data_IF_447494185949
#
_entry.id   IF_447494185949
#
_cell.length_a   1.000
_cell.length_b   1.000
_cell.length_c   1.000
_cell.angle_alpha   90.00
_cell.angle_beta   90.00
_cell.angle_gamma   90.00
#
_symmetry.space_group_name_H-M   'P 1'
#
loop_
_entity.id
_entity.type
_entity.pdbx_description
1 polymer ?
#
# COMPACT_ATOMS: atom_id res chain seq x y z
N UNK A 1 -54.13 -60.81 5.64
CA UNK A 1 -54.56 -59.87 5.33
C UNK A 1 -54.00 -58.70 6.49
N UNK A 2 -52.75 -58.39 6.16
CA UNK A 2 -52.22 -57.36 7.17
C UNK A 2 -51.07 -56.66 5.68
N UNK A 3 -51.02 -55.81 5.36
CA UNK A 3 -49.78 -55.59 4.40
C UNK A 3 -49.11 -54.44 4.97
N UNK A 4 -47.53 -54.66 4.58
CA UNK A 4 -46.19 -53.68 5.34
C UNK A 4 -46.10 -53.18 4.46
N UNK A 5 -46.19 -51.84 4.22
CA UNK A 5 -45.43 -51.31 3.33
C UNK A 5 -43.99 -50.87 3.22
N UNK A 6 -43.21 -50.95 2.27
CA UNK A 6 -41.83 -50.73 2.58
C UNK A 6 -41.37 -49.28 2.18
N UNK A 7 -40.27 -48.30 3.24
CA UNK A 7 -40.33 -47.17 3.28
C UNK A 7 -38.83 -47.29 3.15
N UNK A 8 -38.76 -47.22 1.32
CA UNK A 8 -37.50 -46.80 1.22
C UNK A 8 -36.50 -45.35 1.89
N UNK A 9 -35.13 -45.63 2.23
CA UNK A 9 -34.77 -45.12 3.32
C UNK A 9 -33.72 -44.00 2.15
N UNK A 10 -34.36 -43.13 1.55
CA UNK A 10 -33.69 -41.90 0.84
C UNK A 10 -32.22 -41.12 1.14
N UNK A 11 -31.28 -41.72 1.03
CA UNK A 11 -30.22 -41.37 1.28
C UNK A 11 -29.66 -39.62 0.75
N UNK A 12 -29.92 -38.55 1.52
CA UNK A 12 -29.75 -37.27 1.41
C UNK A 12 -28.23 -37.11 1.54
N UNK A 13 -27.58 -37.20 0.22
CA UNK A 13 -26.30 -36.75 0.28
C UNK A 13 -26.18 -35.07 -0.06
N UNK A 14 -25.84 -34.50 1.50
CA UNK A 14 -25.60 -33.36 1.90
C UNK A 14 -24.58 -33.16 1.32
N UNK A 15 -24.52 -32.19 0.40
CA UNK A 15 -22.87 -31.81 -0.33
C UNK A 15 -22.25 -30.24 0.57
N UNK A 16 -21.88 -30.75 1.22
CA UNK A 16 -20.69 -29.82 2.35
C UNK A 16 -20.18 -28.55 0.97
N UNK A 17 -20.76 -27.59 1.10
CA UNK A 17 -20.83 -26.27 0.51
C UNK A 17 -20.10 -26.13 1.10
N UNK A 18 -18.69 -26.22 1.37
CA UNK A 18 -17.45 -25.41 2.11
C UNK A 18 -17.35 -23.72 0.95
N UNK A 19 -17.46 -22.75 2.68
CA UNK A 19 -17.42 -21.74 1.90
C UNK A 19 -16.18 -21.37 1.23
N UNK A 20 -16.53 -21.18 0.09
CA UNK A 20 -15.35 -20.40 -0.82
C UNK A 20 -15.25 -19.40 -0.16
N UNK A 21 -14.15 -18.92 0.89
CA UNK A 21 -14.25 -18.06 1.14
C UNK A 21 -13.53 -17.01 0.04
N UNK A 22 -14.08 -15.43 -0.44
CA UNK A 22 -13.78 -15.45 -1.31
C UNK A 22 -12.30 -14.59 -1.26
N UNK A 23 -11.46 -15.17 -2.28
CA UNK A 23 -9.79 -14.75 -1.63
C UNK A 23 -10.13 -13.37 -2.77
N UNK A 24 -9.80 -12.39 -1.70
CA UNK A 24 -9.44 -11.41 -1.91
C UNK A 24 -8.38 -10.99 -3.10
N UNK A 25 -8.88 -10.29 -3.96
CA UNK A 25 -8.40 -9.29 -5.27
C UNK A 25 -6.91 -9.14 -5.38
N UNK A 26 -6.16 -9.07 -4.06
CA UNK A 26 -5.33 -8.62 -3.44
C UNK A 26 -3.61 -9.89 -4.06
N UNK A 27 -3.16 -9.65 -5.25
CA UNK A 27 -2.29 -10.80 -5.52
C UNK A 27 -0.95 -10.19 -4.64
N UNK A 28 0.14 -11.57 -4.94
CA UNK A 28 1.38 -11.49 -4.32
C UNK A 28 1.83 -10.50 -4.75
N UNK A 29 2.74 -9.48 -4.03
CA UNK A 29 4.02 -8.89 -4.15
C UNK A 29 4.86 -9.28 -5.89
N UNK A 30 5.02 -10.52 -5.26
CA UNK A 30 5.90 -10.89 -6.29
C UNK A 30 5.39 -12.31 -7.82
N UNK A 31 4.25 -11.45 -7.85
CA UNK A 31 3.41 -12.16 -8.89
C UNK A 31 2.39 -11.01 -9.49
N UNK A 32 2.64 -11.46 -11.11
CA UNK A 32 1.98 -10.24 -12.43
C UNK A 32 2.00 -10.87 -13.08
N UNK A 33 0.66 -10.69 -13.89
CA UNK A 33 0.40 -10.55 -15.34
C UNK A 33 1.07 -9.64 -16.01
N UNK A 34 1.04 -10.84 -17.55
CA UNK A 34 1.58 -10.08 -18.47
C UNK A 34 0.59 -10.44 -19.87
N UNK A 35 0.38 -9.81 -21.38
CA UNK A 35 -0.16 -10.09 -22.04
C UNK A 35 0.54 -11.35 -22.76
N UNK A 36 0.03 -12.60 -23.71
CA UNK A 36 0.90 -13.03 -23.71
C UNK A 36 0.62 -13.47 -25.59
N UNK A 37 1.09 -13.65 -26.50
CA UNK A 37 0.71 -13.93 -28.20
C UNK A 37 0.02 -15.20 -28.19
N UNK A 38 0.17 -16.08 -27.49
CA UNK A 38 -0.22 -17.58 -27.65
C UNK A 38 0.85 -18.31 -26.11
N UNK A 39 -0.03 -19.50 -25.99
CA UNK A 39 0.30 -20.45 -24.81
C UNK A 39 0.95 -21.46 -25.29
N UNK A 40 2.08 -21.23 -26.27
CA UNK A 40 3.38 -22.00 -27.05
C UNK A 40 4.20 -21.64 -25.71
N UNK A 41 5.15 -22.58 -25.64
CA UNK A 41 6.41 -22.34 -24.76
C UNK A 41 7.48 -20.92 -25.46
N UNK A 42 7.63 -20.62 -26.55
CA UNK A 42 8.39 -19.83 -26.99
C UNK A 42 7.86 -18.07 -27.33
N UNK A 43 6.39 -18.14 -26.71
CA UNK A 43 5.66 -16.89 -26.03
C UNK A 43 5.31 -16.36 -25.09
N UNK A 44 6.16 -18.00 -24.21
CA UNK A 44 6.35 -16.96 -22.31
C UNK A 44 7.17 -16.20 -22.10
N UNK A 45 8.64 -16.31 -23.06
CA UNK A 45 9.76 -15.05 -22.00
C UNK A 45 9.67 -14.02 -22.23
N UNK A 46 9.07 -13.35 -23.51
CA UNK A 46 8.39 -11.74 -23.52
C UNK A 46 7.69 -11.76 -22.28
N UNK A 47 6.95 -12.47 -22.03
CA UNK A 47 5.53 -12.42 -21.23
C UNK A 47 6.18 -12.07 -19.51
N UNK A 48 6.77 -13.75 -19.18
CA UNK A 48 8.20 -13.30 -17.76
C UNK A 48 8.80 -12.29 -17.45
N UNK A 49 9.60 -11.93 -18.65
CA UNK A 49 9.99 -10.48 -18.88
C UNK A 49 9.27 -9.04 -18.17
N UNK A 50 7.87 -9.21 -18.74
CA UNK A 50 7.44 -7.86 -18.51
C UNK A 50 6.57 -8.39 -17.12
N UNK A 51 6.12 -9.54 -17.17
CA UNK A 51 5.95 -9.68 -15.65
C UNK A 51 6.76 -9.67 -14.28
N UNK A 52 7.84 -9.70 -14.58
CA UNK A 52 9.08 -9.13 -13.70
C UNK A 52 9.24 -7.93 -13.50
N UNK A 53 9.43 -7.23 -14.36
CA UNK A 53 9.75 -5.91 -14.78
C UNK A 53 8.54 -5.21 -13.52
N UNK A 54 7.13 -5.85 -13.99
CA UNK A 54 6.09 -5.24 -12.74
C UNK A 54 6.61 -5.37 -11.95
N UNK A 55 7.36 -6.76 -11.56
CA UNK A 55 7.65 -7.21 -9.64
C UNK A 55 8.34 -6.32 -9.27
N UNK A 56 9.04 -6.00 -10.18
CA UNK A 56 10.51 -4.94 -9.45
C UNK A 56 10.20 -3.17 -9.54
N UNK A 57 8.69 -3.28 -10.02
CA UNK A 57 8.25 -1.65 -10.01
C UNK A 57 7.60 -1.98 -8.82
N UNK A 58 6.70 -2.85 -8.66
CA UNK A 58 6.00 -3.28 -7.23
C UNK A 58 6.71 -3.14 -5.97
N UNK A 59 7.62 -3.77 -6.08
CA UNK A 59 8.57 -3.72 -5.08
C UNK A 59 9.67 -2.97 -4.55
N UNK A 60 9.94 -2.06 -5.84
CA UNK A 60 10.76 -0.52 -5.23
C UNK A 60 9.94 0.32 -4.98
N UNK A 61 8.29 -0.05 -5.53
CA UNK A 61 7.56 1.50 -5.71
C UNK A 61 7.66 2.64 -6.79
N UNK A 62 8.73 2.35 -7.72
CA UNK A 62 9.23 3.39 -8.17
C UNK A 62 9.25 2.65 -10.13
N UNK A 63 8.36 3.52 -10.73
CA UNK A 63 9.07 2.73 -12.28
C UNK A 63 10.60 3.49 -13.00
N UNK A 64 10.89 3.96 -12.06
CA UNK A 64 12.36 4.55 -12.35
C UNK A 64 13.39 3.43 -12.37
N UNK A 65 13.06 2.26 -11.39
CA UNK A 65 14.15 1.37 -11.06
C UNK A 65 14.60 0.25 -12.07
N UNK A 66 13.37 0.39 -13.11
CA UNK A 66 13.73 -0.41 -14.49
C UNK A 66 14.71 0.21 -15.18
N UNK A 67 15.34 1.67 -15.36
CA UNK A 67 15.96 1.83 -15.96
C UNK A 67 17.44 1.91 -15.13
N UNK A 68 17.66 1.11 -14.42
CA UNK A 68 18.78 0.99 -13.66
C UNK A 68 19.78 0.44 -14.08
N UNK A 69 21.02 0.27 -14.01
CA UNK A 69 22.37 -0.32 -14.85
C UNK A 69 21.87 -1.83 -14.34
N UNK A 70 21.89 -2.67 -15.27
CA UNK A 70 21.61 -4.44 -15.54
C UNK A 70 20.66 -4.92 -15.73
N UNK A 71 19.95 -3.95 -15.32
CA UNK A 71 18.31 -4.20 -15.25
C UNK A 71 17.70 -5.05 -16.64
N UNK A 72 17.83 -4.24 -17.66
CA UNK A 72 17.32 -4.95 -18.86
C UNK A 72 17.92 -6.70 -18.89
N UNK A 73 19.39 -6.83 -18.53
CA UNK A 73 19.83 -8.03 -18.82
C UNK A 73 19.42 -9.05 -17.63
N UNK A 74 19.01 -8.55 -16.22
CA UNK A 74 18.43 -9.16 -15.01
C UNK A 74 16.86 -9.52 -15.68
N UNK A 75 16.50 -9.16 -16.40
CA UNK A 75 15.03 -9.62 -16.84
C UNK A 75 15.14 -10.75 -17.63
N UNK A 76 16.22 -10.69 -18.28
CA UNK A 76 16.39 -11.92 -19.15
C UNK A 76 16.29 -13.42 -18.23
N UNK A 77 16.43 -13.15 -16.78
CA UNK A 77 16.58 -14.52 -16.07
C UNK A 77 15.83 -14.70 -15.80
N UNK A 78 14.17 -13.75 -15.72
CA UNK A 78 12.89 -13.89 -15.91
C UNK A 78 12.72 -15.80 -15.50
N UNK A 79 12.69 -16.69 -16.70
CA UNK A 79 12.39 -18.33 -16.66
C UNK A 79 12.66 -18.62 -15.28
N UNK A 80 14.06 -18.27 -14.76
CA UNK A 80 14.65 -18.89 -13.61
C UNK A 80 14.30 -18.63 -12.49
N UNK A 81 13.65 -17.19 -12.31
CA UNK A 81 13.00 -16.79 -11.17
C UNK A 81 11.47 -17.37 -10.68
N UNK A 82 10.67 -18.28 -11.72
CA UNK A 82 9.21 -18.22 -11.70
C UNK A 82 9.23 -19.37 -10.69
N UNK A 83 8.51 -19.42 -10.13
CA UNK A 83 7.32 -20.40 -9.07
C UNK A 83 6.66 -21.43 -9.68
N UNK A 84 5.40 -20.76 -10.54
CA UNK A 84 4.51 -20.78 -11.10
C UNK A 84 3.83 -20.29 -12.14
N UNK A 85 3.27 -20.51 -13.40
CA UNK A 85 2.63 -19.65 -14.52
C UNK A 85 1.23 -20.51 -14.05
N UNK A 86 0.74 -19.45 -14.59
CA UNK A 86 -0.87 -19.78 -15.14
C UNK A 86 -1.31 -18.89 -16.30
N UNK A 87 -2.47 -19.31 -17.06
CA UNK A 87 -2.74 -19.09 -18.44
C UNK A 87 -4.24 -17.75 -17.69
N UNK A 88 -4.68 -17.18 -18.29
CA UNK A 88 -6.12 -16.17 -18.00
C UNK A 88 -6.55 -15.63 -19.42
N UNK A 89 -7.62 -15.99 -20.16
CA UNK A 89 -8.24 -15.20 -20.93
C UNK A 89 -8.92 -13.53 -20.52
N UNK A 90 -8.43 -13.01 -20.88
CA UNK A 90 -8.71 -11.72 -20.53
C UNK A 90 -9.62 -10.90 -21.68
N UNK A 91 -10.12 -10.00 -21.37
CA UNK A 91 -10.44 -8.76 -22.42
C UNK A 91 -9.66 -7.22 -22.25
N UNK A 92 -8.86 -6.80 -23.49
CA UNK A 92 -8.40 -5.51 -22.95
C UNK A 92 -9.11 -4.56 -24.58
N UNK A 93 -9.64 -3.28 -23.79
CA UNK A 93 -9.97 -2.44 -24.84
C UNK A 93 -10.56 -1.03 -23.81
N UNK A 94 -10.90 0.30 -24.37
CA UNK A 94 -11.65 1.11 -23.70
C UNK A 94 -12.87 1.31 -24.65
N UNK A 95 -13.98 1.57 -23.85
CA UNK A 95 -14.36 2.26 -24.82
C UNK A 95 -16.00 1.23 -25.50
N UNK A 96 -15.73 -0.50 -24.97
CA UNK A 96 -17.10 -1.56 -25.38
C UNK A 96 -16.06 -2.40 -26.42
N UNK A 97 -14.80 -2.53 -27.64
CA UNK A 97 -14.45 -3.19 -28.12
C UNK A 97 -13.93 -4.36 -27.39
N UNK A 98 -14.44 -5.74 -27.39
CA UNK A 98 -13.60 -6.36 -26.28
C UNK A 98 -12.52 -7.49 -27.31
N UNK A 99 -11.39 -7.45 -26.90
CA UNK A 99 -10.07 -7.78 -27.95
C UNK A 99 -9.57 -8.77 -26.89
N UNK A 100 -10.10 -10.41 -26.93
CA UNK A 100 -10.01 -11.16 -25.90
C UNK A 100 -7.98 -11.23 -26.39
N UNK A 101 -7.42 -11.44 -25.35
CA UNK A 101 -6.25 -11.76 -24.96
C UNK A 101 -5.76 -12.59 -24.06
N UNK A 102 -4.70 -13.98 -24.46
CA UNK A 102 -4.56 -14.26 -23.58
C UNK A 102 -3.30 -13.58 -22.31
N UNK A 103 -3.16 -13.99 -21.40
CA UNK A 103 -3.02 -13.11 -20.33
C UNK A 103 -1.49 -14.47 -19.52
N UNK A 104 -0.29 -14.73 -19.45
CA UNK A 104 0.55 -15.13 -18.32
C UNK A 104 0.56 -14.24 -16.87
N UNK A 105 0.48 -15.02 -15.91
CA UNK A 105 0.41 -14.49 -14.66
C UNK A 105 1.40 -15.74 -14.02
N UNK A 106 2.86 -14.55 -13.56
CA UNK A 106 3.96 -15.42 -13.08
C UNK A 106 3.55 -15.29 -11.51
N UNK A 107 4.16 -16.43 -10.95
CA UNK A 107 4.51 -16.32 -9.38
C UNK A 107 6.03 -16.24 -9.26
N UNK A 108 7.06 -15.81 -8.65
CA UNK A 108 8.43 -15.46 -8.61
C UNK A 108 8.41 -15.98 -7.28
N UNK A 109 9.87 -16.47 -7.26
CA UNK A 109 10.31 -16.88 -6.08
C UNK A 109 11.05 -15.74 -4.85
N UNK A 110 10.45 -15.18 -4.26
CA UNK A 110 10.68 -14.09 -3.31
C UNK A 110 12.41 -14.12 -3.14
N UNK A 111 12.76 -15.18 -2.40
CA UNK A 111 13.96 -14.94 -2.13
C UNK A 111 15.21 -14.83 -3.99
N UNK A 112 15.48 -15.88 -4.77
CA UNK A 112 15.57 -15.39 -5.87
C UNK A 112 15.39 -13.82 -6.53
N UNK A 113 14.29 -13.12 -5.97
CA UNK A 113 14.03 -11.95 -6.88
C UNK A 113 14.59 -10.59 -5.50
N UNK A 114 14.85 -11.24 -4.34
CA UNK A 114 15.22 -10.02 -3.68
C UNK A 114 16.52 -10.17 -3.62
N UNK A 115 17.32 -11.36 -4.07
CA UNK A 115 18.49 -11.36 -4.30
C UNK A 115 18.85 -10.75 -5.30
N UNK A 116 18.39 -10.76 -6.71
CA UNK A 116 18.28 -10.09 -7.67
C UNK A 116 18.39 -8.12 -7.35
N UNK A 117 17.04 -8.13 -6.95
CA UNK A 117 17.05 -7.00 -6.56
C UNK A 117 18.48 -6.36 -5.72
N UNK A 118 19.04 -6.97 -4.81
CA UNK A 118 20.04 -6.72 -4.07
C UNK A 118 21.01 -6.83 -5.21
N UNK A 119 21.20 -7.46 -5.86
CA UNK A 119 22.53 -7.34 -6.96
C UNK A 119 22.63 -6.38 -7.92
N UNK A 120 21.51 -5.60 -7.72
CA UNK A 120 21.14 -4.68 -9.06
C UNK A 120 21.31 -3.46 -8.06
N UNK A 121 21.41 -3.50 -7.03
CA UNK A 121 21.55 -2.39 -5.76
C UNK A 121 20.15 -1.63 -5.33
N UNK A 122 19.34 -2.13 -6.26
CA UNK A 122 17.88 -1.30 -6.31
C UNK A 122 17.33 -1.53 -4.81
N UNK A 123 16.93 -0.64 -4.35
CA UNK A 123 16.18 0.07 -2.24
C UNK A 123 14.70 -0.96 -3.00
N UNK A 124 14.69 -2.20 -1.76
CA UNK A 124 13.40 -2.68 -1.70
C UNK A 124 12.65 -1.82 -0.54
N UNK A 125 11.29 -1.64 -1.04
CA UNK A 125 10.41 -0.85 0.58
C UNK A 125 9.99 -1.97 0.76
N UNK A 126 9.86 -2.03 1.92
CA UNK A 126 9.74 -2.86 3.30
C UNK A 126 8.04 -3.38 3.07
N UNK A 127 8.31 -4.38 4.21
CA UNK A 127 6.78 -4.64 4.59
C UNK A 127 6.90 -3.89 6.61
N UNK A 128 6.10 -3.60 6.97
CA UNK A 128 4.74 -3.27 6.28
C UNK A 128 4.97 -2.12 5.26
N UNK A 129 4.11 -2.15 4.32
CA UNK A 129 3.58 -0.82 3.06
C UNK A 129 2.38 0.15 4.09
N UNK A 130 2.50 0.86 3.89
CA UNK A 130 1.58 2.09 4.40
C UNK A 130 0.55 1.90 3.37
N UNK A 131 -0.74 1.28 4.16
CA UNK A 131 -2.15 1.70 3.77
C UNK A 131 -2.94 2.79 3.82
N UNK A 132 -2.73 3.74 2.61
CA UNK A 132 -3.15 4.49 2.88
C UNK A 132 -4.89 5.40 2.76
N UNK A 133 -5.77 5.15 3.82
CA UNK A 133 -7.16 5.22 3.70
C UNK A 133 -7.37 6.79 2.46
N UNK A 134 -8.44 6.51 1.57
CA UNK A 134 -9.41 7.38 0.76
C UNK A 134 -10.40 7.95 1.15
N UNK A 135 -10.01 9.02 1.46
CA UNK A 135 -10.84 9.99 1.72
C UNK A 135 -11.25 11.28 0.26
N UNK A 136 -11.78 10.66 -0.56
CA UNK A 136 -12.25 11.12 -1.77
C UNK A 136 -13.66 11.31 -2.18
N UNK A 137 -13.75 13.23 -2.31
CA UNK A 137 -14.83 12.97 -2.68
C UNK A 137 -15.67 13.71 -3.89
N UNK A 138 -16.15 13.29 -4.79
CA UNK A 138 -16.76 13.62 -6.37
C UNK A 138 -17.74 14.30 -6.31
N UNK A 139 -17.68 15.49 -7.31
CA UNK A 139 -18.47 15.93 -8.14
C UNK A 139 -18.95 15.96 -9.10
N UNK A 140 -20.12 15.27 -9.70
CA UNK A 140 -20.62 15.12 -11.08
C UNK A 140 -21.34 16.06 -11.76
N UNK A 141 -21.57 17.00 -10.96
CA UNK A 141 -22.76 17.88 -11.06
C UNK A 141 -24.07 18.34 -10.38
N UNK A 142 -24.26 16.76 -9.29
CA UNK A 142 -24.92 16.69 -8.31
C UNK A 142 -24.65 17.09 -6.61
N UNK A 143 -23.32 17.71 -7.05
CA UNK A 143 -22.61 17.95 -5.95
C UNK A 143 -22.04 17.15 -4.89
N UNK A 144 -20.88 17.36 -3.66
CA UNK A 144 -19.73 16.66 -3.49
C UNK A 144 -19.98 15.42 -2.77
N UNK A 145 -20.06 14.11 -3.35
CA UNK A 145 -20.65 12.94 -2.78
C UNK A 145 -19.04 12.15 -1.84
N UNK A 146 -19.03 11.44 -0.63
CA UNK A 146 -17.83 10.70 -0.22
C UNK A 146 -18.52 9.08 -0.93
N UNK A 147 -17.02 9.35 -1.40
CA UNK A 147 -16.49 7.23 -2.05
C UNK A 147 -16.55 6.32 -0.55
N UNK A 148 -17.44 5.48 -0.32
CA UNK A 148 -16.91 4.44 0.51
C UNK A 148 -16.86 3.38 -0.07
N UNK A 149 -16.72 1.81 0.38
CA UNK A 149 -16.35 0.40 0.25
C UNK A 149 -17.13 0.23 -0.48
N UNK A 150 -18.44 0.70 -0.36
CA UNK A 150 -19.65 0.20 -1.54
C UNK A 150 -19.53 0.67 -2.67
N UNK A 151 -19.34 2.23 -2.99
CA UNK A 151 -18.43 2.69 -4.52
C UNK A 151 -17.21 2.29 -5.08
N UNK A 152 -16.10 0.90 -4.19
CA UNK A 152 -14.87 0.86 -4.58
C UNK A 152 -14.86 0.85 -6.67
N UNK A 153 -15.96 0.39 -7.08
CA UNK A 153 -15.75 0.35 -8.40
C UNK A 153 -15.44 1.70 -8.95
N UNK A 154 -15.96 2.79 -8.40
CA UNK A 154 -15.92 4.29 -8.86
C UNK A 154 -14.38 4.59 -8.85
N UNK A 155 -13.42 3.68 -7.88
CA UNK A 155 -12.02 3.76 -7.32
C UNK A 155 -11.07 2.99 -8.15
N UNK A 156 -11.17 2.19 -8.68
CA UNK A 156 -10.79 0.58 -8.84
C UNK A 156 -9.60 1.02 -9.89
N UNK A 157 -9.49 2.29 -11.05
CA UNK A 157 -8.58 2.27 -11.27
C UNK A 157 -7.35 3.06 -10.60
N UNK A 158 -7.51 3.99 -9.52
CA UNK A 158 -6.68 4.44 -8.38
C UNK A 158 -6.02 3.02 -7.87
N UNK A 159 -6.83 1.72 -7.25
CA UNK A 159 -6.32 0.96 -6.41
C UNK A 159 -5.77 0.30 -7.03
N UNK A 160 -5.54 -0.14 -8.21
CA UNK A 160 -5.28 -0.71 -9.16
C UNK A 160 -3.78 -0.06 -9.71
N UNK A 161 -4.19 1.05 -9.60
CA UNK A 161 -2.30 1.35 -10.21
C UNK A 161 -1.56 1.81 -8.82
N UNK A 162 -1.88 2.10 -7.71
CA UNK A 162 -1.73 2.00 -6.59
C UNK A 162 -1.34 0.42 -6.35
N UNK A 163 -1.86 -0.91 -6.56
CA UNK A 163 -1.43 -2.06 -6.10
C UNK A 163 -0.17 -2.19 -7.40
N UNK A 164 -0.18 -1.71 -8.80
CA UNK A 164 1.17 -1.94 -9.60
C UNK A 164 2.04 -0.97 -8.96
N UNK A 165 2.30 -0.59 -7.94
CA UNK A 165 2.91 0.31 -7.05
C UNK A 165 3.80 -0.27 -5.83
N UNK A 166 3.00 -1.28 -5.71
CA UNK A 166 2.99 -1.88 -4.06
C UNK A 166 2.37 -1.30 -2.47
N UNK A 167 1.32 -0.36 -2.80
CA UNK A 167 0.28 0.24 -2.07
C UNK A 167 -1.05 -0.59 -1.81
N UNK A 168 -1.58 -0.75 -1.15
CA UNK A 168 -3.16 -0.99 -0.96
C UNK A 168 -3.98 0.40 -0.32
N UNK A 169 -5.07 0.61 -1.08
CA UNK A 169 -6.15 2.07 -0.30
C UNK A 169 -6.75 1.29 -0.02
N UNK A 170 -6.94 1.55 1.31
CA UNK A 170 -8.25 1.64 1.89
C UNK A 170 -9.45 2.62 1.74
N UNK A 171 -10.83 1.85 1.79
CA UNK A 171 -11.40 2.54 1.62
C UNK A 171 -12.64 3.19 3.15
N UNK A 172 -13.40 4.14 3.27
CA UNK A 172 -14.08 4.31 4.40
C UNK A 172 -15.54 3.30 4.70
N UNK A 173 -15.97 2.84 5.71
CA UNK A 173 -16.84 1.66 5.60
C UNK A 173 -18.22 2.45 5.39
N UNK A 174 -18.10 4.09 5.76
CA UNK A 174 -19.42 4.72 5.17
C UNK A 174 -20.09 5.00 6.32
N UNK A 175 -19.93 5.31 7.16
CA UNK A 175 -20.08 5.88 8.88
C UNK A 175 -20.92 7.01 8.08
N UNK A 176 -22.20 7.20 9.23
CA UNK A 176 -22.47 9.07 8.80
C UNK A 176 -21.47 9.89 9.51
N UNK A 177 -20.15 9.66 10.00
CA UNK A 177 -19.04 10.32 10.79
C UNK A 177 -18.49 10.14 9.34
N UNK A 178 -17.94 9.29 8.66
CA UNK A 178 -17.22 9.06 7.73
C UNK A 178 -17.58 10.12 6.37
N UNK A 179 -19.41 9.97 5.89
CA UNK A 179 -19.88 10.88 5.33
C UNK A 179 -19.79 12.14 5.74
N UNK A 180 -19.59 12.62 7.19
CA UNK A 180 -19.80 14.05 7.19
C UNK A 180 -18.03 14.58 7.60
N UNK A 181 -17.31 14.24 8.03
CA UNK A 181 -15.68 14.31 8.17
C UNK A 181 -15.06 14.11 6.84
N UNK A 182 -15.41 13.20 6.14
CA UNK A 182 -14.90 13.10 4.53
C UNK A 182 -15.01 13.95 3.93
N UNK A 183 -16.13 14.11 3.93
CA UNK A 183 -16.46 15.39 2.91
C UNK A 183 -15.68 16.48 3.83
N UNK A 184 -16.37 17.03 4.87
CA UNK A 184 -15.61 17.96 5.20
C UNK A 184 -13.76 18.60 4.93
N UNK A 185 -12.85 17.79 5.20
CA UNK A 185 -11.91 16.85 5.00
C UNK A 185 -11.62 17.31 3.57
N UNK A 186 -12.01 16.69 2.35
CA UNK A 186 -11.74 16.04 1.15
C UNK A 186 -11.84 17.21 0.92
N UNK A 187 -13.13 17.90 0.71
CA UNK A 187 -14.20 18.70 -0.18
C UNK A 187 -13.65 20.75 0.23
N UNK A 188 -13.72 20.59 1.38
CA UNK A 188 -13.43 21.90 2.23
C UNK A 188 -11.65 22.06 2.68
N UNK A 189 -11.64 20.66 2.54
CA UNK A 189 -9.59 21.23 3.19
C UNK A 189 -10.09 21.73 5.14
N UNK A 190 -10.63 20.97 5.02
CA UNK A 190 -11.15 20.82 7.20
C UNK A 190 -9.83 20.05 7.35
N UNK A 191 -8.82 20.53 8.07
CA UNK A 191 -7.84 19.56 8.66
C UNK A 191 -8.28 19.54 10.35
N UNK A 192 -8.98 19.83 10.89
CA UNK A 192 -9.68 19.46 12.25
C UNK A 192 -10.16 17.63 11.82
N UNK A 193 -11.09 17.98 10.59
CA UNK A 193 -11.58 16.72 10.44
C UNK A 193 -10.47 15.50 9.85
N UNK A 194 -9.69 16.53 9.04
CA UNK A 194 -8.86 15.38 8.64
C UNK A 194 -8.08 14.53 9.71
N UNK A 195 -7.51 15.32 11.09
CA UNK A 195 -6.85 14.85 11.71
C UNK A 195 -7.65 13.94 12.57
N UNK A 196 -8.71 14.04 12.65
CA UNK A 196 -9.89 13.22 13.20
C UNK A 196 -9.97 11.85 12.45
N UNK A 197 -9.98 12.12 11.12
CA UNK A 197 -10.26 10.37 10.06
C UNK A 197 -8.83 10.05 10.71
N UNK A 198 -7.60 10.41 10.64
CA UNK A 198 -6.42 10.02 10.86
C UNK A 198 -6.02 8.89 11.78
N UNK A 199 -6.60 9.00 12.83
CA UNK A 199 -6.26 8.28 13.91
C UNK A 199 -7.03 7.07 13.55
N UNK A 200 -8.43 6.49 12.23
CA UNK A 200 -8.80 5.94 12.11
C UNK A 200 -8.10 5.39 11.28
N UNK A 201 -6.75 5.48 10.39
CA UNK A 201 -6.40 5.42 9.18
C UNK A 201 -5.07 4.34 9.67
N UNK A 202 -5.26 2.99 8.83
CA UNK A 202 -3.95 2.42 9.16
C UNK A 202 -2.99 2.27 8.83
N UNK A 203 -2.26 2.64 9.43
CA UNK A 203 -0.38 3.03 9.12
C UNK A 203 -0.23 4.62 9.44
N UNK A 204 -1.82 4.84 9.76
CA UNK A 204 -1.24 6.44 9.83
C UNK A 204 -1.02 7.49 9.03
N UNK A 205 -1.38 6.96 7.49
CA UNK A 205 -1.64 7.31 6.15
C UNK A 205 -2.88 7.67 5.72
N UNK A 206 -3.07 8.91 4.84
CA UNK A 206 -4.72 9.30 4.31
C UNK A 206 -4.20 10.13 2.91
N UNK A 207 -4.89 10.09 1.96
CA UNK A 207 -4.85 10.82 0.54
C UNK A 207 -6.68 11.06 0.79
N UNK A 208 -6.10 12.49 1.03
CA UNK A 208 -7.44 13.43 0.59
C UNK A 208 -7.76 13.72 -0.62
N UNK A 209 -8.82 13.78 -1.36
CA UNK A 209 -9.32 13.90 -2.53
C UNK A 209 -10.30 14.71 -3.25
N UNK A 210 -10.34 15.79 -3.75
CA UNK A 210 -12.07 16.52 -4.20
C UNK A 210 -11.76 16.07 -6.12
N UNK A 211 -12.13 15.40 -6.68
CA UNK A 211 -12.58 14.73 -7.92
C UNK A 211 -14.13 15.55 -8.46
N UNK A 212 -14.09 17.02 -9.44
CA UNK A 212 -15.17 17.78 -9.91
C UNK A 212 -15.17 17.99 -11.38
N UNK A 213 -16.24 18.16 -11.99
CA UNK A 213 -15.84 18.58 -13.34
C UNK A 213 -15.59 19.76 -13.47
N UNK A 214 -14.73 20.44 -14.81
CA UNK A 214 -14.26 21.15 -15.30
C UNK A 214 -14.60 21.49 -16.43
N UNK A 215 -15.11 22.35 -17.26
CA UNK A 215 -15.19 23.06 -19.24
C UNK A 215 -15.39 21.93 -19.69
N UNK A 216 -16.33 20.52 -19.47
CA UNK A 216 -15.90 19.51 -20.87
C UNK A 216 -15.20 18.54 -20.09
N UNK A 217 -14.56 18.91 -19.13
CA UNK A 217 -13.13 17.42 -18.41
C UNK A 217 -13.70 17.34 -16.85
N UNK A 218 -12.38 16.93 -16.15
CA UNK A 218 -12.24 16.44 -15.10
C UNK A 218 -10.99 17.54 -14.42
N UNK A 219 -11.42 17.76 -13.25
CA UNK A 219 -10.24 18.17 -12.20
C UNK A 219 -10.18 17.45 -10.76
N UNK A 220 -9.16 16.94 -10.72
CA UNK A 220 -8.76 16.38 -9.67
C UNK A 220 -7.99 17.13 -8.56
N UNK A 221 -7.86 16.99 -7.48
CA UNK A 221 -7.34 17.77 -6.51
C UNK A 221 -6.73 16.57 -4.92
N UNK A 222 -5.29 16.75 -4.55
CA UNK A 222 -4.94 15.82 -3.59
C UNK A 222 -4.20 15.89 -2.53
N UNK A 223 -4.41 15.78 -1.30
CA UNK A 223 -3.55 16.27 -0.14
C UNK A 223 -2.67 14.97 -0.13
N UNK A 224 -1.63 14.55 0.21
CA UNK A 224 -1.40 13.35 0.59
C UNK A 224 -0.81 13.61 2.27
N UNK A 225 -1.43 12.67 3.34
CA UNK A 225 -0.74 13.01 4.80
C UNK A 225 -0.36 11.96 5.31
N UNK A 226 0.61 11.86 6.07
CA UNK A 226 1.10 10.99 7.31
C UNK A 226 1.39 11.07 8.54
N UNK A 227 0.95 10.70 9.89
CA UNK A 227 0.81 10.60 10.83
C UNK A 227 0.42 12.50 11.23
N UNK A 228 -0.06 13.16 10.78
CA UNK A 228 -0.59 14.51 10.40
C UNK A 228 0.23 15.33 10.21
N UNK A 229 1.26 15.28 9.31
CA UNK A 229 2.00 16.02 8.32
C UNK A 229 1.65 16.16 6.96
N UNK A 230 1.32 16.70 6.38
CA UNK A 230 0.93 17.19 4.46
C UNK A 230 2.71 16.43 4.28
N UNK A 231 2.53 15.25 3.63
CA UNK A 231 3.89 15.31 2.23
C UNK A 231 4.16 16.08 1.42
N UNK A 232 2.50 16.08 0.60
CA UNK A 232 2.53 17.01 -0.75
C UNK A 232 0.93 16.93 -1.06
N UNK A 233 0.55 18.01 -1.64
CA UNK A 233 -0.21 18.75 -2.54
C UNK A 233 -0.23 18.45 -3.98
N UNK A 234 -1.23 18.57 -5.05
CA UNK A 234 -0.76 18.24 -6.56
C UNK A 234 -2.50 18.23 -6.64
N UNK A 235 -2.57 18.77 -8.27
CA UNK A 235 -3.62 19.15 -8.88
C UNK A 235 -3.35 18.19 -10.93
N UNK A 236 -4.23 18.04 -11.20
CA UNK A 236 -4.48 17.41 -12.39
C UNK A 236 -5.35 17.71 -12.96
N UNK A 237 -5.55 18.02 -14.33
CA UNK A 237 -7.09 17.78 -15.54
C UNK A 237 -6.85 17.25 -16.50
N UNK A 238 -8.15 16.60 -16.96
CA UNK A 238 -7.95 15.86 -18.06
C UNK A 238 -9.72 15.86 -18.36
N UNK A 239 -9.35 15.27 -19.91
CA UNK A 239 -11.20 14.70 -19.87
C UNK A 239 -11.96 13.28 -19.40
N UNK A 240 -11.06 12.61 -18.90
CA UNK A 240 -11.17 11.36 -18.13
C UNK A 240 -11.12 11.14 -16.88
N UNK A 241 -12.10 11.11 -15.67
CA UNK A 241 -12.28 10.85 -14.55
C UNK A 241 -11.11 9.28 -14.37
N UNK A 242 -11.30 8.65 -15.19
CA UNK A 242 -10.85 7.07 -14.52
C UNK A 242 -9.11 7.50 -14.80
N UNK A 243 -8.66 8.12 -15.49
CA UNK A 243 -7.27 8.56 -16.07
C UNK A 243 -6.75 8.80 -14.86
N UNK A 244 -7.49 10.16 -14.48
CA UNK A 244 -7.13 10.77 -13.44
C UNK A 244 -7.05 10.08 -11.73
N UNK A 245 -8.14 8.95 -12.01
CA UNK A 245 -8.18 8.29 -10.50
C UNK A 245 -6.61 7.43 -10.41
N UNK A 246 -6.15 6.89 -11.73
CA UNK A 246 -5.23 5.71 -11.73
C UNK A 246 -4.19 6.60 -11.85
N UNK A 247 -3.48 8.25 -12.08
CA UNK A 247 -2.52 8.68 -12.11
C UNK A 247 -2.72 8.73 -10.61
N UNK A 248 -3.80 9.25 -9.65
CA UNK A 248 -3.57 9.73 -8.39
C UNK A 248 -3.45 8.96 -7.31
N UNK A 249 -3.42 7.18 -7.79
CA UNK A 249 -3.05 5.81 -7.49
C UNK A 249 -1.74 5.95 -7.49
N UNK A 250 -0.99 5.90 -8.97
CA UNK A 250 0.31 5.34 -8.86
C UNK A 250 1.29 7.00 -8.05
N UNK A 251 0.76 8.27 -8.48
CA UNK A 251 1.49 9.26 -8.05
C UNK A 251 1.27 9.08 -6.66
N UNK A 252 0.30 8.77 -5.72
CA UNK A 252 0.83 8.34 -3.88
C UNK A 252 1.96 7.87 -3.95
N UNK A 253 1.63 6.13 -4.19
CA UNK A 253 2.46 5.18 -4.35
C UNK A 253 3.56 5.71 -4.52
N UNK A 254 4.29 6.33 -5.56
CA UNK A 254 5.28 6.76 -6.04
C UNK A 254 6.33 7.60 -4.95
N UNK A 255 5.41 8.84 -4.26
CA UNK A 255 5.66 9.58 -3.04
C UNK A 255 5.67 8.72 -2.23
N UNK A 256 4.84 8.06 -1.78
CA UNK A 256 5.69 7.30 -0.15
C UNK A 256 6.80 6.51 -0.79
N UNK A 257 7.07 5.80 -1.79
CA UNK A 257 8.15 4.91 -2.16
C UNK A 257 9.20 6.11 -1.99
N UNK A 258 9.50 7.00 -3.05
CA UNK A 258 10.48 7.74 -3.00
C UNK A 258 11.07 8.40 -1.20
N UNK A 259 10.45 8.85 -0.85
CA UNK A 259 10.19 9.27 0.79
C UNK A 259 10.56 8.02 1.52
N UNK A 260 10.26 6.81 1.54
CA UNK A 260 11.21 6.03 2.01
C UNK A 260 12.68 5.52 1.91
N UNK A 261 12.75 5.56 -0.07
CA UNK A 261 14.00 5.29 -0.43
C UNK A 261 14.90 6.61 0.15
N UNK A 262 14.66 7.99 0.30
CA UNK A 262 15.64 8.37 0.89
C UNK A 262 16.00 8.65 2.42
N UNK A 263 14.88 8.20 3.06
CA UNK A 263 15.25 7.75 4.28
C UNK A 263 16.30 6.62 4.30
N UNK A 264 16.14 5.63 3.59
CA UNK A 264 16.74 4.33 3.68
C UNK A 264 18.08 4.73 3.48
N UNK A 265 18.39 5.86 2.15
CA UNK A 265 19.90 6.09 1.88
C UNK A 265 20.07 6.88 2.99
N UNK A 266 19.68 7.36 3.86
CA UNK A 266 20.93 8.02 5.36
C UNK A 266 21.31 6.61 6.08
N UNK A 267 21.01 5.44 5.90
CA UNK A 267 22.07 4.82 6.81
C UNK A 267 21.35 2.96 6.77
N UNK A 268 22.31 2.11 6.91
CA UNK A 268 21.72 0.70 6.15
C UNK A 268 20.67 0.43 7.73
N UNK A 269 19.76 -0.54 7.65
CA UNK A 269 18.66 -1.59 7.67
C UNK A 269 19.22 -1.91 9.25
N UNK A 270 18.80 -2.34 10.14
CA UNK A 270 19.21 -3.25 11.46
C UNK A 270 18.22 -3.02 12.69
N UNK A 271 18.74 -3.99 13.50
CA UNK A 271 18.58 -3.50 14.69
C UNK A 271 19.11 -2.39 15.83
N UNK A 272 18.27 -1.60 16.57
CA UNK A 272 18.89 -0.38 17.44
C UNK A 272 18.28 -0.43 18.67
N UNK A 273 19.28 -0.41 19.20
CA UNK A 273 18.97 -0.09 20.71
C UNK A 273 18.60 1.71 21.40
N UNK A 274 17.56 2.26 21.29
CA UNK A 274 17.46 3.41 21.63
C UNK A 274 16.58 3.95 22.83
N UNK A 275 16.67 5.23 23.31
CA UNK A 275 16.01 5.66 24.62
C UNK A 275 15.51 6.63 24.77
N UNK A 276 14.22 6.31 24.86
CA UNK A 276 13.30 7.41 24.82
C UNK A 276 12.89 8.21 26.30
N UNK A 277 13.20 9.01 26.11
CA UNK A 277 12.53 9.83 28.01
C UNK A 277 11.49 10.87 27.87
N UNK A 278 11.15 11.00 28.66
CA UNK A 278 9.43 11.87 29.20
C UNK A 278 8.06 10.71 29.43
N UNK A 279 8.31 9.76 29.52
CA UNK A 279 7.12 8.92 29.83
C UNK A 279 6.69 9.05 31.00
N UNK A 280 6.14 9.98 31.57
CA UNK A 280 5.98 10.57 33.27
C UNK A 280 4.24 9.97 33.24
N UNK A 281 3.85 9.46 32.35
CA UNK A 281 2.30 9.08 32.56
C UNK A 281 2.00 7.54 31.95
N UNK A 282 1.34 6.82 32.96
CA UNK A 282 0.50 5.77 32.09
C UNK A 282 0.28 5.75 30.64
N UNK A 283 -0.29 6.85 30.29
CA UNK A 283 -0.82 6.67 28.61
C UNK A 283 0.65 7.29 27.75
N UNK A 284 1.83 7.60 28.24
CA UNK A 284 2.80 7.48 27.21
C UNK A 284 3.11 6.06 26.60
N UNK A 285 3.35 5.24 27.72
CA UNK A 285 3.57 4.06 27.22
C UNK A 285 3.23 3.29 26.05
N UNK A 286 1.16 3.58 25.88
CA UNK A 286 1.05 2.93 24.61
C UNK A 286 0.99 3.87 23.74
N UNK A 287 0.42 4.95 24.01
CA UNK A 287 0.84 6.25 22.63
C UNK A 287 2.37 6.28 21.94
N UNK A 288 3.39 6.03 22.84
CA UNK A 288 4.71 5.81 21.83
C UNK A 288 4.60 4.40 21.61
N UNK A 289 4.18 3.04 21.68
CA UNK A 289 4.19 2.11 21.05
C UNK A 289 3.50 1.94 20.36
N UNK A 290 2.45 2.47 20.23
CA UNK A 290 1.46 3.06 18.82
C UNK A 290 1.96 3.61 18.04
N UNK A 291 2.42 4.59 18.11
CA UNK A 291 3.39 5.46 17.57
C UNK A 291 3.88 4.95 17.04
N UNK A 292 5.32 4.23 17.21
CA UNK A 292 6.40 3.28 16.88
C UNK A 292 5.77 2.41 15.76
N UNK A 293 5.22 1.91 15.95
CA UNK A 293 4.93 0.68 15.23
C UNK A 293 3.75 1.16 14.04
N UNK A 294 3.30 1.97 14.30
CA UNK A 294 2.22 2.62 12.83
C UNK A 294 3.68 3.48 12.03
N UNK A 295 4.85 3.56 12.56
CA UNK A 295 5.72 4.27 11.54
C UNK A 295 6.26 3.18 10.49
N UNK A 296 6.11 3.27 8.96
CA UNK A 296 6.15 2.39 8.12
C UNK A 296 7.83 1.50 8.06
N UNK A 297 8.88 2.66 8.39
CA UNK A 297 10.25 1.68 8.46
C UNK A 297 10.60 0.89 9.90
N UNK A 298 9.94 0.81 10.77
CA UNK A 298 9.75 0.27 11.72
C UNK A 298 9.20 -1.01 11.70
N UNK A 299 10.14 -2.42 12.06
CA UNK A 299 9.01 -3.60 12.06
C UNK A 299 8.83 -3.84 12.78
N UNK A 300 9.74 -4.01 13.89
CA UNK A 300 9.39 -4.63 15.25
C UNK A 300 10.00 -3.41 16.62
N UNK A 301 9.22 -3.74 17.37
CA UNK A 301 9.78 -2.64 18.26
C UNK A 301 9.97 -3.46 19.46
N UNK A 302 10.63 -3.85 20.46
CA UNK A 302 10.80 -4.86 21.52
C UNK A 302 10.70 -3.59 22.77
N UNK A 303 10.30 -3.18 24.20
CA UNK A 303 11.20 -2.28 25.19
C UNK A 303 11.69 -3.82 25.75
N UNK A 304 12.65 -2.79 26.09
CA UNK A 304 13.97 -3.79 26.99
C UNK A 304 13.91 -3.75 28.35
N UNK A 305 13.48 -2.38 28.47
CA UNK A 305 13.92 -1.63 30.10
C UNK A 305 13.17 -0.81 30.36
N UNK A 306 12.39 -0.41 31.85
CA UNK A 306 12.20 0.92 31.93
C UNK A 306 13.05 1.77 33.26
N UNK A 307 13.79 3.28 32.90
CA UNK A 307 14.35 3.39 33.69
C UNK A 307 13.92 4.72 34.15
N UNK A 308 13.48 4.90 35.38
CA UNK A 308 12.41 6.54 35.72
C UNK A 308 11.54 6.97 34.35
N UNK A 309 12.08 8.01 34.52
CA UNK A 309 11.00 8.51 32.91
C UNK A 309 11.44 8.14 31.58
N UNK A 310 12.12 6.83 31.82
CA UNK A 310 12.84 6.66 30.45
C UNK A 310 12.69 5.04 29.78
N UNK A 311 12.52 4.72 28.80
CA UNK A 311 11.99 3.33 28.58
C UNK A 311 13.59 3.30 26.99
N UNK A 312 14.06 2.31 27.53
CA UNK A 312 15.06 1.40 26.48
C UNK A 312 14.17 0.79 25.26
N UNK A 313 14.29 0.97 24.33
CA UNK A 313 13.51 -0.03 23.11
C UNK A 313 14.83 -0.16 22.25
N UNK A 314 14.74 -2.11 21.66
CA UNK A 314 15.33 -2.27 20.32
C UNK A 314 13.67 -2.00 18.99
N UNK A 315 14.39 -1.19 18.55
CA UNK A 315 13.69 -1.21 17.27
C UNK A 315 14.45 -2.08 16.43
N UNK A 316 13.77 -2.98 15.59
CA UNK A 316 13.89 -3.60 13.92
C UNK A 316 13.54 -2.58 13.15
N UNK A 317 14.74 -1.81 12.30
CA UNK A 317 14.01 -0.60 11.52
C UNK A 317 14.90 -1.27 9.81
N UNK A 318 13.71 -0.63 9.26
CA UNK A 318 14.08 -1.30 7.85
C UNK A 318 15.30 0.22 7.18
N UNK A 319 15.37 1.13 7.90
CA UNK A 319 16.31 1.86 7.18
C UNK A 319 17.25 2.23 8.72
N UNK A 320 18.18 3.12 8.19
CA UNK A 320 19.32 3.64 9.44
C UNK A 320 18.76 4.41 10.37
N UNK A 321 19.05 4.36 11.42
CA UNK A 321 19.11 5.22 12.71
C UNK A 321 18.96 6.70 12.41
N UNK A 322 19.79 7.45 11.54
CA UNK A 322 19.58 8.24 11.00
C UNK A 322 18.52 8.81 10.48
N UNK A 323 18.32 8.00 9.18
CA UNK A 323 16.93 8.00 8.59
C UNK A 323 15.45 7.34 9.56
N UNK A 324 15.49 7.05 10.51
CA UNK A 324 14.29 7.31 11.69
C UNK A 324 14.62 8.12 12.14
N UNK A 325 15.87 9.17 12.82
CA UNK A 325 15.48 10.49 13.48
C UNK A 325 14.91 11.67 12.40
N UNK A 326 15.31 11.52 10.99
CA UNK A 326 14.51 11.96 10.50
C UNK A 326 13.26 12.38 10.22
N UNK A 327 12.57 10.72 9.79
CA UNK A 327 11.11 11.01 10.14
C UNK A 327 10.47 11.21 11.49
N UNK A 328 11.28 10.53 12.46
CA UNK A 328 10.45 11.19 13.67
C UNK A 328 10.44 12.81 14.13
N UNK A 329 11.42 13.39 13.49
CA UNK A 329 11.85 14.85 13.76
C UNK A 329 10.69 15.50 13.56
N UNK A 330 10.02 15.10 12.35
CA UNK A 330 8.36 15.92 11.29
C UNK A 330 7.32 15.45 12.04
N UNK A 331 7.48 14.47 12.99
CA UNK A 331 6.04 13.73 13.71
C UNK A 331 5.52 14.11 15.09
N UNK A 332 4.53 13.60 15.43
CA UNK A 332 4.40 14.27 16.24
C UNK A 332 3.80 13.77 18.07
N UNK A 333 4.78 12.55 17.66
CA UNK A 333 5.13 11.91 19.44
C UNK A 333 6.55 11.74 19.45
N UNK A 334 7.43 11.98 18.92
CA UNK A 334 8.95 11.90 19.13
C UNK A 334 9.68 12.65 18.31
N UNK A 335 11.24 13.25 19.21
CA UNK A 335 12.00 14.15 18.76
C UNK A 335 13.42 13.50 19.07
N UNK A 336 14.41 13.33 17.94
CA UNK A 336 15.83 12.97 18.52
C UNK A 336 16.46 14.26 19.50
N UNK A 337 17.13 13.53 20.43
CA UNK A 337 17.61 14.64 21.41
C UNK A 337 19.28 14.55 20.84
N UNK A 338 19.40 15.63 21.13
CA UNK A 338 21.13 16.09 20.60
C UNK A 338 22.58 15.52 20.92
N UNK A 339 22.24 14.40 21.81
CA UNK A 339 23.23 13.52 22.70
C UNK A 339 23.91 12.64 21.49
N UNK A 340 25.25 12.72 21.20
CA UNK A 340 25.89 12.21 20.44
C UNK A 340 26.20 10.55 21.08
N UNK A 341 25.47 10.27 22.65
CA UNK A 341 26.27 9.17 23.10
C UNK A 341 24.96 7.71 23.08
N UNK A 342 25.68 7.06 22.51
CA UNK A 342 24.94 5.62 22.39
C UNK A 342 24.27 5.37 24.00
N UNK A 343 23.15 4.42 24.19
CA UNK A 343 22.09 4.36 22.96
C UNK A 343 21.54 5.67 22.20
N UNK A 344 21.19 6.28 20.97
CA UNK A 344 20.84 7.16 20.66
C UNK A 344 19.65 7.37 21.36
N UNK A 345 19.31 8.72 21.88
CA UNK A 345 18.22 9.60 22.61
C UNK A 345 16.98 9.67 22.03
N UNK A 346 15.60 10.28 22.53
CA UNK A 346 14.84 10.74 21.98
C UNK A 346 13.52 11.40 23.01
N UNK A 347 13.25 12.18 22.43
CA UNK A 347 12.01 12.92 23.90
C UNK A 347 10.33 12.39 23.21
N UNK A 348 10.10 12.25 24.26
CA UNK A 348 8.51 12.19 23.75
C UNK A 348 8.08 13.54 23.90
N UNK A 349 6.90 13.62 22.77
CA UNK A 349 6.43 14.92 23.14
C UNK A 349 4.81 15.01 23.91
N UNK A 350 4.58 15.71 24.52
CA UNK A 350 2.99 15.89 25.55
C UNK A 350 2.43 15.72 24.29
#
# INVERSE_FOLDING_TARGET
>A
MVTIRGRLFGLILAALAWPVIAQESGGSLYSAEAPVASQAEDDAGPALRAALARVLVRLTGLPDALHGPGVAEALERAPELVLATRYRQGFEGEGGERIYRDFLIADFDPVRVDGLLAELGLVVWPLPRPTPMLWLAIDDGRGPRLVNAAQGAAVEALRAAGFARGIRFALPEGSPEDDNFGVQAAWRDDLEAADALLARSPGGAQLLGRLYRVDGGWRAEWVLREHGVELARWSESGPDARSLLAAAGAGTADRLARRFAELAAAGPSGRFVVRVHGLRSADHYPRLIGYLRGLGPVRQVTPVAAEGDALIVELDLAVGLQGFAHLVETGPVLRADDSQSPPAEFRMLE
#
